data_IF_505503561056
#
_entry.id   IF_505503561056
#
_cell.length_a   1.000
_cell.length_b   1.000
_cell.length_c   1.000
_cell.angle_alpha   90.00
_cell.angle_beta   90.00
_cell.angle_gamma   90.00
#
_symmetry.space_group_name_H-M   'P 1'
#
loop_
_entity.id
_entity.type
_entity.pdbx_description
1 polymer ?
#
# COMPACT_ATOMS: atom_id res chain seq x y z
N UNK A 1 17.58 -35.05 13.82
CA UNK A 1 18.40 -34.09 12.60
C UNK A 1 16.96 -33.83 12.26
N UNK A 2 16.95 -32.26 11.65
CA UNK A 2 15.76 -31.75 11.85
C UNK A 2 15.32 -31.13 10.33
N UNK A 3 13.20 -31.40 10.56
CA UNK A 3 12.81 -30.92 9.48
C UNK A 3 13.08 -29.68 8.67
N UNK A 4 13.88 -28.69 9.66
CA UNK A 4 14.57 -27.73 8.86
C UNK A 4 15.58 -27.97 8.00
N UNK A 5 16.18 -29.23 7.64
CA UNK A 5 17.13 -28.63 6.45
C UNK A 5 16.45 -29.33 5.29
N UNK A 6 15.67 -30.01 5.31
CA UNK A 6 14.44 -29.99 4.06
C UNK A 6 13.82 -28.48 4.04
N UNK A 7 13.37 -27.80 4.60
CA UNK A 7 12.98 -26.50 4.61
C UNK A 7 14.06 -25.65 3.80
N UNK A 8 15.59 -25.89 3.84
CA UNK A 8 16.26 -25.11 3.51
C UNK A 8 16.92 -25.22 2.09
N UNK A 9 16.93 -27.19 1.70
CA UNK A 9 16.63 -27.35 0.08
C UNK A 9 15.73 -26.96 -0.46
N UNK A 10 14.25 -26.65 -0.53
CA UNK A 10 13.12 -26.32 -1.18
C UNK A 10 13.42 -24.68 -1.45
N UNK A 11 14.62 -23.80 -1.59
CA UNK A 11 14.41 -22.47 -1.81
C UNK A 11 15.15 -22.29 -3.26
N UNK A 12 14.84 -23.52 -4.02
CA UNK A 12 15.42 -23.17 -5.55
C UNK A 12 14.15 -23.83 -6.33
N UNK A 13 13.43 -22.66 -6.90
CA UNK A 13 13.05 -22.81 -8.21
C UNK A 13 11.92 -21.21 -8.41
N UNK A 14 12.73 -20.03 -8.36
CA UNK A 14 11.16 -18.89 -8.76
C UNK A 14 12.52 -18.02 -9.42
N UNK A 15 12.23 -18.58 -10.81
CA UNK A 15 13.20 -18.00 -11.89
C UNK A 15 12.30 -16.67 -12.17
N UNK A 16 12.50 -15.69 -11.87
CA UNK A 16 12.41 -14.61 -12.56
C UNK A 16 13.35 -14.89 -13.65
N UNK A 17 13.15 -14.68 -15.25
CA UNK A 17 14.29 -14.39 -15.92
C UNK A 17 15.43 -13.45 -15.75
N UNK A 18 16.83 -13.70 -15.93
CA UNK A 18 17.84 -13.43 -16.47
C UNK A 18 18.23 -12.55 -17.06
N UNK A 19 18.42 -11.37 -16.91
CA UNK A 19 18.54 -10.18 -17.94
C UNK A 19 20.13 -11.00 -18.82
N UNK A 20 20.17 -11.26 -19.82
CA UNK A 20 21.40 -12.05 -20.55
C UNK A 20 22.62 -10.52 -20.90
N UNK A 21 23.91 -10.90 -21.05
CA UNK A 21 25.40 -9.88 -20.59
C UNK A 21 25.13 -9.19 -21.45
N UNK A 22 23.67 -7.91 -22.09
CA UNK A 22 24.16 -7.01 -23.32
C UNK A 22 23.66 -5.91 -22.00
N UNK A 23 23.50 -5.88 -20.76
CA UNK A 23 22.97 -4.76 -19.54
C UNK A 23 24.15 -5.22 -18.89
N UNK A 24 25.53 -4.07 -19.87
CA UNK A 24 26.62 -3.45 -18.92
C UNK A 24 26.59 -2.16 -18.79
N UNK A 25 25.70 -1.88 -17.78
CA UNK A 25 25.98 -0.88 -16.98
C UNK A 25 26.11 -0.96 -16.02
N UNK A 26 27.51 -1.16 -15.40
CA UNK A 26 28.05 -1.12 -13.90
C UNK A 26 27.23 0.02 -12.86
N UNK A 27 26.33 0.18 -12.83
CA UNK A 27 25.52 0.87 -11.52
C UNK A 27 25.97 -0.43 -10.19
N UNK A 28 27.17 -0.10 -10.00
CA UNK A 28 26.98 -0.37 -7.88
C UNK A 28 26.15 0.46 -7.66
N UNK A 29 25.09 0.21 -7.38
CA UNK A 29 23.87 0.74 -6.67
C UNK A 29 24.14 1.17 -5.66
N UNK A 30 25.26 1.87 -4.46
CA UNK A 30 25.32 2.31 -3.02
C UNK A 30 23.90 2.50 -2.95
N UNK A 31 23.69 1.74 -2.02
CA UNK A 31 22.57 2.31 -1.21
C UNK A 31 22.34 3.35 -1.04
N UNK A 32 22.00 4.55 -1.93
CA UNK A 32 21.64 6.17 -1.37
C UNK A 32 20.80 6.26 -0.18
N UNK A 33 20.89 6.82 0.43
CA UNK A 33 19.73 7.29 1.58
C UNK A 33 18.41 7.89 0.99
N UNK A 34 18.94 8.47 -0.16
CA UNK A 34 17.67 9.07 -0.95
C UNK A 34 16.46 7.96 -1.43
N UNK A 35 16.20 6.49 -1.26
CA UNK A 35 15.70 5.76 -1.98
C UNK A 35 14.04 5.87 -1.27
N UNK A 36 13.99 6.60 0.04
CA UNK A 36 12.57 7.26 0.56
C UNK A 36 12.50 8.72 0.45
N UNK A 37 13.27 9.72 -0.44
CA UNK A 37 13.35 11.03 -0.57
C UNK A 37 11.64 11.09 -1.44
N UNK A 38 10.93 11.80 -1.16
CA UNK A 38 9.44 12.02 -1.94
C UNK A 38 8.54 11.45 -1.73
N UNK A 39 7.05 11.61 -2.38
CA UNK A 39 6.04 10.94 -1.73
C UNK A 39 5.76 10.12 -2.84
N UNK A 40 4.53 8.72 -2.24
CA UNK A 40 4.82 7.15 -3.11
C UNK A 40 3.07 6.98 -2.99
N UNK A 41 2.90 6.73 -4.15
CA UNK A 41 1.48 5.58 -4.23
C UNK A 41 2.10 4.12 -4.41
N UNK A 42 1.82 3.40 -2.87
CA UNK A 42 2.21 1.63 -2.93
C UNK A 42 0.91 1.09 -3.39
N UNK A 43 1.22 -0.35 -4.24
CA UNK A 43 0.24 -1.11 -4.40
C UNK A 43 0.99 -2.61 -4.05
N UNK A 44 0.49 -2.98 -3.01
CA UNK A 44 0.61 -4.29 -2.29
C UNK A 44 -0.20 -5.34 -2.73
N UNK A 45 0.04 -6.43 -3.88
CA UNK A 45 -0.29 -6.99 -4.47
C UNK A 45 -0.52 -8.22 -3.63
N UNK A 46 -0.97 -9.93 -2.67
CA UNK A 46 -0.72 -10.36 -2.08
C UNK A 46 0.51 -11.88 -2.48
N UNK A 47 1.54 -11.89 -2.20
CA UNK A 47 2.11 -13.17 -2.31
C UNK A 47 1.78 -14.41 -2.64
N UNK A 48 1.59 -14.99 -3.98
CA UNK A 48 1.15 -16.37 -4.11
C UNK A 48 -0.27 -16.67 -4.47
N UNK A 49 -0.44 -17.12 -5.88
CA UNK A 49 -1.38 -17.24 -7.05
C UNK A 49 -2.70 -18.50 -5.97
N UNK A 50 -4.13 -17.63 -6.65
CA UNK A 50 -5.06 -18.29 -6.53
C UNK A 50 -5.46 -18.61 -4.85
N UNK A 51 -5.51 -17.09 -3.87
CA UNK A 51 -5.53 -16.51 -2.91
C UNK A 51 -5.71 -15.52 -2.31
N UNK A 52 -6.95 -14.83 -2.45
CA UNK A 52 -6.95 -13.34 -1.97
C UNK A 52 -6.04 -12.56 -2.66
N UNK A 53 -5.60 -12.83 -3.82
CA UNK A 53 -4.73 -11.46 -4.88
C UNK A 53 -5.51 -10.29 -6.03
N UNK A 54 -5.07 -9.66 -6.23
CA UNK A 54 -5.68 -8.77 -7.25
C UNK A 54 -4.97 -9.58 -8.32
N UNK A 55 -6.41 -10.03 -9.38
CA UNK A 55 -5.73 -10.75 -10.49
C UNK A 55 -5.23 -10.02 -11.98
N UNK A 56 -5.34 -8.82 -11.78
CA UNK A 56 -5.16 -7.69 -12.74
C UNK A 56 -4.30 -6.25 -12.12
N UNK A 57 -3.44 -6.91 -10.81
CA UNK A 57 -2.70 -5.72 -10.15
C UNK A 57 -1.82 -4.61 -11.67
N UNK A 58 -1.37 -5.87 -12.40
CA UNK A 58 -0.13 -4.93 -13.22
C UNK A 58 -0.88 -4.30 -14.20
N UNK A 59 -2.07 -4.11 -14.49
CA UNK A 59 -3.38 -3.32 -15.41
C UNK A 59 -3.36 -1.80 -14.24
N UNK A 60 -3.43 -2.11 -13.02
CA UNK A 60 -3.36 -1.28 -12.08
C UNK A 60 -2.34 -0.08 -12.34
N UNK A 61 -1.17 -0.98 -11.95
CA UNK A 61 0.10 -0.23 -12.18
C UNK A 61 0.13 0.35 -13.14
N UNK A 62 0.24 -0.15 -14.32
CA UNK A 62 -0.04 0.31 -15.59
C UNK A 62 -0.67 1.59 -16.00
N UNK A 63 -1.68 1.97 -15.31
CA UNK A 63 -2.84 2.78 -15.75
C UNK A 63 -2.56 4.00 -14.34
N UNK A 64 -1.78 3.63 -12.76
CA UNK A 64 -1.07 4.66 -12.30
C UNK A 64 -0.26 5.74 -12.92
N UNK A 65 0.99 4.80 -13.56
CA UNK A 65 1.81 5.11 -14.36
C UNK A 65 1.36 5.77 -15.76
N UNK A 66 0.84 5.58 -16.08
CA UNK A 66 0.23 6.66 -17.33
C UNK A 66 -0.32 7.50 -16.74
N UNK A 67 -1.26 7.37 -15.50
CA UNK A 67 -1.95 8.77 -15.16
C UNK A 67 -1.07 9.40 -14.29
N UNK A 68 -0.05 9.51 -13.38
CA UNK A 68 0.89 10.07 -12.81
C UNK A 68 2.47 9.90 -13.66
N UNK A 69 2.04 10.19 -14.83
CA UNK A 69 3.32 10.01 -15.51
C UNK A 69 4.70 11.09 -15.18
N UNK A 70 4.30 12.00 -14.65
CA UNK A 70 5.59 12.95 -13.96
C UNK A 70 6.56 12.23 -12.60
N UNK A 71 7.14 11.05 -13.41
CA UNK A 71 8.22 10.63 -12.81
C UNK A 71 9.85 11.38 -11.94
N UNK A 72 9.50 12.64 -12.59
CA UNK A 72 10.57 14.06 -12.45
C UNK A 72 9.73 14.79 -11.55
N UNK A 73 8.56 14.83 -10.88
CA UNK A 73 7.85 15.40 -10.05
C UNK A 73 8.49 14.25 -8.60
N UNK A 74 9.20 15.21 -8.01
CA UNK A 74 10.03 14.65 -6.54
C UNK A 74 8.75 13.66 -5.75
N UNK A 75 7.72 14.38 -5.67
CA UNK A 75 6.79 13.84 -4.87
C UNK A 75 5.26 12.79 -5.01
N UNK A 76 4.93 12.32 -6.17
CA UNK A 76 4.50 11.59 -6.37
C UNK A 76 4.65 9.91 -7.13
N UNK A 77 5.50 9.06 -6.75
CA UNK A 77 5.71 8.03 -7.33
C UNK A 77 4.66 6.24 -7.09
N UNK A 78 4.87 5.84 -8.16
CA UNK A 78 4.02 4.55 -8.28
C UNK A 78 5.40 3.16 -7.53
N UNK A 79 5.06 2.30 -6.70
CA UNK A 79 5.69 1.54 -6.08
C UNK A 79 5.19 0.36 -5.57
N UNK A 80 5.41 -0.62 -6.98
CA UNK A 80 4.78 -1.95 -6.85
C UNK A 80 5.80 -2.62 -5.44
N UNK A 81 5.61 -3.10 -4.50
CA UNK A 81 6.51 -3.58 -3.60
C UNK A 81 5.85 -4.75 -2.62
N UNK A 82 6.26 -5.83 -1.84
CA UNK A 82 5.97 -6.43 -1.10
C UNK A 82 6.89 -6.40 0.05
N UNK A 83 6.46 -5.22 1.52
CA UNK A 83 7.17 -4.94 2.43
C UNK A 83 7.26 -6.43 2.85
N UNK A 84 8.95 -6.41 2.85
CA UNK A 84 9.77 -7.86 3.53
C UNK A 84 10.21 -7.13 5.33
N UNK A 85 9.58 -7.82 5.66
CA UNK A 85 10.35 -8.00 7.69
C UNK A 85 11.27 -8.34 7.80
N UNK A 86 12.11 -9.01 6.88
CA UNK A 86 13.70 -9.07 7.33
C UNK A 86 14.07 -7.88 6.97
N UNK A 87 13.43 -6.17 6.56
CA UNK A 87 14.78 -5.31 6.19
C UNK A 87 14.28 -4.62 7.95
N UNK A 88 14.97 -3.75 8.58
CA UNK A 88 15.40 -3.27 9.84
C UNK A 88 13.79 -2.08 9.42
N UNK A 89 13.37 -2.48 10.83
CA UNK A 89 12.08 -1.54 10.96
C UNK A 89 12.15 -0.16 11.20
N UNK A 90 13.05 0.58 11.41
CA UNK A 90 13.45 1.47 10.99
C UNK A 90 13.76 2.04 9.42
N UNK A 91 14.09 1.40 8.81
CA UNK A 91 13.66 1.52 7.24
C UNK A 91 12.20 0.81 6.28
N UNK A 92 11.58 0.37 7.13
CA UNK A 92 10.20 0.39 6.73
C UNK A 92 9.64 1.29 7.47
N UNK A 93 9.30 1.87 8.29
CA UNK A 93 8.94 3.41 9.31
C UNK A 93 8.80 4.08 7.92
N UNK A 94 10.72 4.87 7.79
CA UNK A 94 10.99 5.75 7.22
C UNK A 94 10.13 5.57 5.61
N UNK A 95 10.19 4.42 4.76
CA UNK A 95 9.73 4.31 3.62
C UNK A 95 7.72 4.51 3.86
N UNK A 96 7.52 3.93 5.04
CA UNK A 96 6.05 4.38 5.08
C UNK A 96 5.24 5.26 5.50
N UNK A 97 6.05 6.68 5.65
CA UNK A 97 6.29 7.92 6.28
C UNK A 97 6.43 8.49 4.73
N UNK A 98 6.60 7.88 3.58
CA UNK A 98 6.87 9.03 2.37
C UNK A 98 5.57 8.36 1.26
N UNK A 99 5.23 7.45 2.00
CA UNK A 99 3.72 6.77 1.18
C UNK A 99 2.28 7.70 2.07
N UNK A 100 1.32 8.38 0.15
CA UNK A 100 0.05 9.07 0.53
C UNK A 100 -0.68 8.52 0.49
N UNK A 101 -0.24 6.99 -0.53
CA UNK A 101 -1.66 6.22 -0.29
C UNK A 101 -0.66 4.96 -0.91
N UNK A 102 -1.25 3.83 0.23
CA UNK A 102 -1.28 2.79 0.45
C UNK A 102 -2.54 1.74 0.36
N UNK A 103 -2.12 1.39 -1.10
CA UNK A 103 -3.46 0.62 -1.90
C UNK A 103 -2.83 -0.99 -1.65
N UNK A 104 -4.15 -1.89 -1.23
CA UNK A 104 -3.97 -3.38 -1.81
C UNK A 104 -4.96 -4.28 -1.08
N UNK A 105 -5.06 -5.52 -1.15
CA UNK A 105 -6.09 -6.40 -0.42
C UNK A 105 -5.82 -6.67 1.06
N UNK A 106 -7.17 -6.31 1.72
CA UNK A 106 -7.17 -7.38 3.06
C UNK A 106 -6.22 -7.58 3.42
N UNK A 107 -5.03 -7.71 4.59
CA UNK A 107 -4.34 -8.80 5.18
C UNK A 107 -3.27 -7.94 5.90
N UNK A 108 -2.24 -8.50 6.09
CA UNK A 108 -0.95 -8.62 6.74
C UNK A 108 0.21 -7.53 5.69
N UNK A 109 0.22 -7.20 4.66
CA UNK A 109 0.41 -6.02 4.58
C UNK A 109 0.51 -4.85 4.64
N UNK A 110 -1.29 -4.68 4.62
CA UNK A 110 -2.08 -3.73 4.57
C UNK A 110 -1.98 -3.05 6.16
N UNK A 111 -1.29 -3.63 6.72
CA UNK A 111 -1.31 -3.26 8.46
C UNK A 111 0.57 -2.09 8.76
N UNK A 112 1.41 -2.37 7.78
CA UNK A 112 2.22 -1.12 7.69
C UNK A 112 1.53 0.19 7.37
N UNK A 113 0.41 0.58 6.98
CA UNK A 113 0.00 1.76 7.12
C UNK A 113 -0.15 2.52 8.68
N UNK A 114 0.03 1.57 9.68
CA UNK A 114 0.68 2.43 10.97
C UNK A 114 1.64 3.17 11.15
N UNK A 115 2.65 2.65 10.14
CA UNK A 115 3.98 3.84 9.92
C UNK A 115 3.41 5.11 9.54
N UNK A 116 2.30 4.92 8.65
CA UNK A 116 1.96 6.49 7.54
C UNK A 116 2.08 7.61 8.66
N UNK A 117 2.44 8.69 7.48
CA UNK A 117 1.75 9.97 8.27
C UNK A 117 0.58 10.15 8.38
N UNK A 118 0.19 11.19 9.14
CA UNK A 118 -1.22 11.72 9.74
C UNK A 118 -1.57 12.24 8.22
N UNK A 119 -3.01 11.84 7.43
CA UNK A 119 -3.34 12.39 6.64
C UNK A 119 -3.51 11.50 5.31
N UNK A 120 -2.06 10.35 5.20
CA UNK A 120 -2.14 9.57 4.30
C UNK A 120 -3.21 8.61 3.85
N UNK A 121 -3.40 8.14 2.83
CA UNK A 121 -4.39 7.23 2.34
C UNK A 121 -4.53 5.89 2.46
N UNK A 122 -4.92 5.11 3.16
CA UNK A 122 -5.20 3.67 3.50
C UNK A 122 -6.33 3.19 2.30
N UNK A 123 -5.58 2.43 1.31
CA UNK A 123 -7.39 2.21 0.36
C UNK A 123 -7.23 0.68 0.25
N UNK A 124 -8.15 -0.09 0.72
CA UNK A 124 -8.05 -1.53 1.26
C UNK A 124 -9.35 -1.58 0.23
N UNK A 125 -8.76 -3.07 -0.63
CA UNK A 125 -9.44 -4.23 -1.41
C UNK A 125 -9.94 -5.21 -1.00
N UNK A 126 -11.45 -5.37 -0.42
CA UNK A 126 -12.50 -6.22 0.00
C UNK A 126 -12.37 -7.69 -1.42
N UNK A 127 -12.53 -8.87 -1.19
CA UNK A 127 -13.31 -9.62 -1.85
C UNK A 127 -14.81 -9.42 -1.85
N UNK A 128 -15.60 -9.67 -2.85
CA UNK A 128 -17.23 -9.53 -2.80
C UNK A 128 -17.72 -9.93 -1.52
N UNK A 129 -18.94 -9.62 -1.08
CA UNK A 129 -19.29 -10.19 -0.27
C UNK A 129 -18.61 -9.40 1.60
N UNK A 130 -17.64 -9.45 0.94
CA UNK A 130 -16.59 -9.36 2.48
C UNK A 130 -16.21 -7.71 3.00
N UNK A 131 -17.29 -6.90 3.04
CA UNK A 131 -17.15 -5.40 3.41
C UNK A 131 -17.00 -5.72 5.19
N UNK A 132 -17.45 -6.83 6.38
CA UNK A 132 -17.02 -6.68 7.36
C UNK A 132 -15.68 -6.74 8.00
N UNK A 133 -14.89 -7.61 6.81
CA UNK A 133 -13.59 -7.33 7.29
C UNK A 133 -12.78 -6.08 7.20
N UNK A 134 -13.35 -5.26 6.66
CA UNK A 134 -12.48 -3.86 6.80
C UNK A 134 -12.77 -3.53 8.31
N UNK A 135 -13.36 -3.79 8.93
CA UNK A 135 -12.96 -2.91 10.43
C UNK A 135 -12.27 -3.00 11.01
N UNK A 136 -11.29 -3.86 10.80
CA UNK A 136 -9.83 -3.00 11.57
C UNK A 136 -9.33 -2.23 11.01
N UNK A 137 -8.95 -2.24 9.64
CA UNK A 137 -8.56 -1.19 9.00
C UNK A 137 -9.17 0.06 9.03
N UNK A 138 -10.21 0.23 8.55
CA UNK A 138 -11.26 1.58 9.56
C UNK A 138 -11.02 2.29 10.63
N UNK A 139 -11.11 1.50 11.44
CA UNK A 139 -10.38 1.42 13.22
C UNK A 139 -8.99 2.06 13.52
N UNK A 140 -8.13 1.53 12.68
CA UNK A 140 -6.75 2.06 12.25
C UNK A 140 -6.82 2.86 11.61
N UNK A 141 -7.31 3.30 10.48
CA UNK A 141 -7.11 4.98 10.10
C UNK A 141 -7.87 5.92 11.15
N UNK A 142 -8.68 5.98 11.97
CA UNK A 142 -9.18 6.59 12.97
C UNK A 142 -7.93 6.88 14.11
N UNK A 143 -7.51 6.15 14.33
CA UNK A 143 -6.57 5.62 15.52
C UNK A 143 -5.27 6.61 14.93
N UNK A 144 -4.85 6.62 13.38
CA UNK A 144 -3.63 6.91 13.01
C UNK A 144 -3.81 8.06 12.70
N UNK A 145 -4.90 8.66 12.01
CA UNK A 145 -5.37 9.87 11.21
C UNK A 145 -5.41 9.91 9.96
N UNK A 146 -5.22 8.30 9.57
CA UNK A 146 -5.61 8.06 7.68
C UNK A 146 -6.97 8.21 7.38
N UNK A 147 -6.36 8.81 5.91
CA UNK A 147 -8.06 8.88 5.34
C UNK A 147 -8.23 6.86 4.42
N UNK A 148 -9.38 6.64 5.05
CA UNK A 148 -9.54 5.11 4.33
C UNK A 148 -10.40 5.04 3.62
N UNK A 149 -9.94 4.21 2.54
CA UNK A 149 -11.32 4.05 1.10
C UNK A 149 -11.39 2.73 1.23
N UNK A 150 -11.86 2.10 0.88
CA UNK A 150 -12.87 0.62 0.55
C UNK A 150 -13.21 0.25 -0.81
N UNK A 151 -12.63 -0.34 -1.39
CA UNK A 151 -13.32 -0.51 -2.70
C UNK A 151 -13.97 -2.43 -2.64
N UNK A 152 -14.73 -2.83 -2.78
CA UNK A 152 -15.18 -4.10 -3.27
C UNK A 152 -16.12 -4.49 -4.10
N UNK A 153 -16.00 -5.51 -4.98
CA UNK A 153 -16.17 -5.53 -6.38
C UNK A 153 -17.74 -5.88 -6.32
N UNK A 154 -18.59 -4.91 -7.04
CA UNK A 154 -20.00 -5.29 -6.86
C UNK A 154 -20.78 -6.66 -7.33
N UNK A 155 -19.89 -7.48 -7.93
CA UNK A 155 -20.51 -9.13 -8.08
C UNK A 155 -19.25 -9.99 -7.67
N UNK A 156 -19.37 -11.08 -7.43
CA UNK A 156 -18.86 -12.01 -7.07
C UNK A 156 -18.13 -12.59 -8.42
N UNK A 157 -17.05 -13.63 -8.25
CA UNK A 157 -16.32 -14.12 -9.70
C UNK A 157 -17.54 -15.34 -9.63
N UNK A 158 -17.90 -15.39 -11.28
CA UNK A 158 -18.84 -16.15 -11.93
C UNK A 158 -20.15 -14.99 -11.73
N UNK A 159 -20.12 -14.10 -11.93
CA UNK A 159 -21.36 -12.86 -11.68
C UNK A 159 -22.66 -13.35 -10.29
N UNK A 160 -21.80 -13.81 -9.07
CA UNK A 160 -22.35 -14.43 -8.35
C UNK A 160 -23.12 -13.06 -7.64
N UNK A 161 -24.42 -12.80 -6.86
CA UNK A 161 -24.90 -11.87 -6.50
C UNK A 161 -25.15 -11.80 -4.82
N UNK A 162 -25.26 -13.15 -4.14
CA UNK A 162 -25.49 -13.45 -2.87
C UNK A 162 -24.33 -13.15 -1.99
N UNK A 163 -24.96 -12.18 -0.94
CA UNK A 163 -23.73 -11.40 0.13
C UNK A 163 -22.70 -12.48 0.79
N UNK A 164 -22.26 -13.53 0.34
CA UNK A 164 -21.36 -14.20 1.24
C UNK A 164 -20.39 -14.25 0.76
N UNK A 165 -19.26 -13.95 1.88
CA UNK A 165 -18.32 -13.21 1.52
C UNK A 165 -17.40 -14.88 1.56
N UNK A 166 -16.35 -14.90 0.41
CA UNK A 166 -15.30 -15.62 -0.30
C UNK A 166 -13.95 -14.87 0.20
N UNK A 167 -13.75 -15.09 1.59
CA UNK A 167 -12.84 -14.29 1.88
C UNK A 167 -11.46 -14.74 0.96
N UNK A 168 -11.33 -15.76 0.52
CA UNK A 168 -9.87 -16.78 0.04
C UNK A 168 -10.20 -16.17 -1.50
N UNK A 169 -11.04 -15.91 -2.04
CA UNK A 169 -11.31 -15.14 -3.86
C UNK A 169 -10.25 -14.23 -3.90
N UNK A 170 -9.85 -14.63 -5.19
CA UNK A 170 -9.13 -13.50 -5.76
C UNK A 170 -10.27 -12.48 -6.19
N UNK A 171 -9.95 -10.93 -6.48
CA UNK A 171 -10.34 -9.95 -7.12
C UNK A 171 -9.81 -9.50 -8.20
N UNK A 172 -11.08 -9.25 -9.44
CA UNK A 172 -10.77 -8.56 -10.43
C UNK A 172 -10.93 -7.22 -9.93
N UNK A 173 -10.42 -6.52 -10.50
CA UNK A 173 -10.50 -4.97 -10.32
C UNK A 173 -11.41 -4.21 -11.45
N UNK A 174 -11.78 -2.91 -10.66
CA UNK A 174 -12.38 -1.57 -12.05
C UNK A 174 -11.06 -0.93 -12.27
N UNK A 175 -10.12 -1.12 -12.29
CA UNK A 175 -9.03 -0.44 -12.87
C UNK A 175 -9.14 1.09 -13.29
N UNK A 176 -10.39 1.51 -13.91
CA UNK A 176 -10.38 2.78 -14.53
C UNK A 176 -11.53 3.63 -13.33
N UNK A 177 -12.57 3.09 -12.41
CA UNK A 177 -12.92 3.50 -11.21
C UNK A 177 -11.99 3.51 -10.09
N UNK A 178 -11.24 2.96 -9.56
CA UNK A 178 -10.26 2.79 -8.97
C UNK A 178 -9.18 3.88 -8.99
N UNK A 179 -8.79 4.44 -10.07
CA UNK A 179 -8.29 5.46 -10.99
C UNK A 179 -8.61 6.53 -10.57
N UNK A 180 -10.00 6.55 -10.82
CA UNK A 180 -10.85 8.29 -10.43
C UNK A 180 -10.93 8.11 -9.08
N UNK A 181 -11.07 7.39 -8.49
CA UNK A 181 -11.24 7.18 -6.91
C UNK A 181 -9.93 7.88 -6.38
N UNK A 182 -8.98 7.25 -6.88
CA UNK A 182 -7.47 7.41 -6.37
C UNK A 182 -7.37 9.47 -6.68
N UNK A 183 -7.46 9.85 -7.34
CA UNK A 183 -7.11 11.29 -8.22
C UNK A 183 -8.29 11.91 -7.20
N UNK A 184 -9.23 11.60 -6.72
CA UNK A 184 -10.14 12.70 -6.35
C UNK A 184 -9.40 12.68 -4.66
N UNK A 185 -9.20 11.38 -4.04
CA UNK A 185 -8.41 10.94 -2.37
C UNK A 185 -7.23 12.02 -2.41
N UNK A 186 -6.53 11.73 -3.31
CA UNK A 186 -5.33 12.44 -3.46
C UNK A 186 -5.48 14.43 -3.78
N UNK A 187 -6.28 14.50 -4.85
CA UNK A 187 -6.51 16.17 -4.27
C UNK A 187 -7.36 16.28 -3.04
N UNK A 188 -7.59 15.60 -1.98
CA UNK A 188 -8.20 15.48 -1.01
C UNK A 188 -7.17 15.96 -0.04
N UNK A 189 -6.00 15.33 -0.33
CA UNK A 189 -5.11 14.49 1.28
C UNK A 189 -4.29 15.88 1.15
N UNK A 190 -4.08 16.68 0.34
CA UNK A 190 -3.20 18.29 0.23
C UNK A 190 -4.24 18.63 1.47
N UNK A 191 -5.20 19.24 1.22
CA UNK A 191 -5.88 19.71 2.48
C UNK A 191 -6.15 19.28 3.77
N UNK A 192 -6.13 17.64 3.79
CA UNK A 192 -6.22 17.20 4.80
C UNK A 192 -5.18 17.46 5.54
N UNK A 193 -3.99 17.02 4.89
CA UNK A 193 -2.45 17.06 5.67
C UNK A 193 -2.47 18.99 6.41
N UNK A 194 -2.48 20.10 5.35
CA UNK A 194 -2.54 20.75 5.86
C UNK A 194 -3.67 21.29 6.77
N UNK A 195 -4.62 20.86 7.36
CA UNK A 195 -5.38 20.99 8.61
C UNK A 195 -5.02 20.29 9.39
N UNK A 196 -4.29 19.13 9.23
CA UNK A 196 -3.51 18.55 10.29
C UNK A 196 -2.17 19.36 11.07
N UNK A 197 -1.48 19.83 10.22
CA UNK A 197 -0.64 20.41 10.72
C UNK A 197 -0.60 21.81 11.39
N UNK A 198 -1.94 22.23 11.23
CA UNK A 198 -2.87 23.28 11.71
C UNK A 198 -3.37 23.09 12.47
N UNK A 199 -4.00 22.00 13.23
CA UNK A 199 -4.15 21.16 13.91
C UNK A 199 -3.01 20.56 15.23
N UNK A 200 -2.45 20.09 15.05
CA UNK A 200 -1.17 19.55 15.52
C UNK A 200 -0.30 21.12 16.56
N UNK A 201 0.36 22.14 15.17
CA UNK A 201 0.54 23.01 15.34
C UNK A 201 -0.26 24.14 16.69
N UNK A 202 -1.48 23.97 16.34
CA UNK A 202 -2.42 24.17 17.73
C UNK A 202 -2.03 24.09 18.65
N UNK A 203 -2.45 22.49 19.26
CA UNK A 203 -2.14 21.88 20.20
C UNK A 203 -1.04 22.21 21.06
N UNK A 204 0.13 22.01 19.69
CA UNK A 204 1.43 22.42 20.51
C UNK A 204 1.66 23.94 21.02
N UNK A 205 0.87 24.77 20.68
CA UNK A 205 1.00 26.15 20.72
C UNK A 205 -0.46 26.90 21.38
N UNK A 206 -1.37 25.40 22.48
CA UNK A 206 -1.87 25.64 23.14
C UNK A 206 -1.62 25.67 24.40
N UNK A 207 -1.02 27.02 24.96
CA UNK A 207 -0.82 27.60 26.23
C UNK A 207 -1.60 26.94 27.37
N UNK A 208 -2.89 26.55 27.46
CA UNK A 208 -3.86 25.71 28.44
C UNK A 208 -3.91 24.57 28.71
N UNK A 209 -2.26 24.20 27.63
CA UNK A 209 -2.29 22.46 27.82
C UNK A 209 -0.52 22.83 28.96
N UNK A 210 -0.41 23.47 28.84
CA UNK A 210 1.14 24.05 29.92
C UNK A 210 0.24 23.66 31.24
N UNK A 211 -0.66 23.64 31.26
CA UNK A 211 -1.42 23.65 32.79
C UNK A 211 -1.84 22.74 33.46
N UNK A 212 -1.33 21.77 33.09
CA UNK A 212 -1.47 20.06 34.41
C UNK A 212 0.18 19.89 34.99
N UNK A 213 0.48 20.10 36.26
CA UNK A 213 1.45 19.45 36.60
C UNK A 213 2.18 17.92 36.75
#
# INVERSE_FOLDING_TARGET
>A
TSIQEELQHKKISEHIPICNETCSIQQQINHSSDEFTGEWIVVLNRAGAGRREMVNANELVTALLKTFPDHSNPYLRVWPKQFNFNDNLYDIARMARSIRLLFGVHGAGLSNAIFMRPGAILYEVNPYGCRHLSFNFHRWADVFNLQHALWIPSQGNNGRTDNNCERESSTTLNVQEIINEMKSLLKDEAEYRSGYIKRALKIMTDMSIVDHP
#
